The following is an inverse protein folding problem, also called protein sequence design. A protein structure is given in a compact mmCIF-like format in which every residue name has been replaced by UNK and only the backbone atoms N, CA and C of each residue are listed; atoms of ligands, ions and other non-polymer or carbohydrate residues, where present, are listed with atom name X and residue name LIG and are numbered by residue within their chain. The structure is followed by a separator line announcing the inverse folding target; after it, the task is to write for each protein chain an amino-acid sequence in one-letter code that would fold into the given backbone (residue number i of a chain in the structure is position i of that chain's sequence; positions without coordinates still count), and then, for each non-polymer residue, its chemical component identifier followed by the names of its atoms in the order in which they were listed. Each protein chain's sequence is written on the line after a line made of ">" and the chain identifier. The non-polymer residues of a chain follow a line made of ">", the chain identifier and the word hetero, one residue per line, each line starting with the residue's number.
data_IF_538109001553
#
_entry.id   IF_538109001553
#
_cell.length_a   1.000
_cell.length_b   1.000
_cell.length_c   1.000
_cell.angle_alpha   90.00
_cell.angle_beta   90.00
_cell.angle_gamma   90.00
#
_symmetry.space_group_name_H-M   'P 1'
#
loop_
_entity.id
_entity.type
_entity.pdbx_description
1 polymer ?
#
# COMPACT_ATOMS: atom_id res chain seq x y z
N UNK A 1 -18.88 19.38 -14.58
CA UNK A 1 -18.94 18.89 -13.19
C UNK A 1 -19.10 20.94 -12.80
N UNK A 2 -19.90 20.76 -11.96
CA UNK A 2 -20.12 22.14 -10.87
C UNK A 2 -19.04 22.20 -10.05
N UNK A 3 -19.36 23.73 -9.14
CA UNK A 3 -18.01 24.23 -8.81
C UNK A 3 -17.61 22.87 -7.06
N UNK A 4 -18.77 23.05 -6.35
CA UNK A 4 -18.55 22.11 -5.36
C UNK A 4 -17.90 20.70 -5.73
N UNK A 5 -17.99 19.93 -6.97
CA UNK A 5 -17.80 18.30 -7.19
C UNK A 5 -15.85 19.11 -7.89
N UNK A 6 -16.01 19.73 -8.39
CA UNK A 6 -14.29 20.20 -8.36
C UNK A 6 -13.57 20.30 -7.28
N UNK A 7 -13.66 21.21 -6.17
CA UNK A 7 -13.38 21.15 -5.29
C UNK A 7 -13.24 20.00 -4.59
N UNK A 8 -14.04 18.71 -4.15
CA UNK A 8 -14.31 18.07 -3.47
C UNK A 8 -13.42 16.79 -4.21
N UNK A 9 -13.00 16.93 -5.77
CA UNK A 9 -12.02 16.35 -6.69
C UNK A 9 -11.00 16.58 -6.50
N UNK A 10 -10.54 18.01 -6.17
CA UNK A 10 -9.41 18.93 -5.43
C UNK A 10 -8.80 18.41 -4.15
N UNK A 11 -9.61 18.79 -3.41
CA UNK A 11 -9.36 17.75 -1.81
C UNK A 11 -9.03 16.28 -1.84
N UNK A 12 -9.63 16.11 -2.60
CA UNK A 12 -9.61 14.07 -2.43
C UNK A 12 -8.07 13.97 -3.03
N UNK A 13 -7.59 14.56 -4.38
CA UNK A 13 -6.57 14.55 -5.26
C UNK A 13 -5.11 14.70 -4.11
N UNK A 14 -5.36 16.35 -3.49
CA UNK A 14 -4.64 16.81 -2.39
C UNK A 14 -4.41 15.71 -1.66
N UNK A 15 -5.05 15.51 -1.07
CA UNK A 15 -4.97 14.05 0.51
C UNK A 15 -4.56 12.83 -0.19
N UNK A 16 -5.01 12.27 -1.01
CA UNK A 16 -4.41 11.43 -1.62
C UNK A 16 -2.51 11.29 -1.93
N UNK A 17 -2.30 12.88 -2.93
CA UNK A 17 -1.04 12.93 -2.71
C UNK A 17 -0.21 13.17 -1.48
N UNK A 18 -0.66 13.64 -0.24
CA UNK A 18 -0.19 13.63 0.94
C UNK A 18 -0.01 12.45 1.70
N UNK A 19 -0.60 11.58 1.16
CA UNK A 19 -0.61 10.59 1.77
C UNK A 19 0.54 9.36 1.03
N UNK A 20 0.40 9.57 -0.11
CA UNK A 20 1.82 8.93 -1.20
C UNK A 20 2.89 9.54 -0.39
N UNK A 21 2.88 10.74 -0.45
CA UNK A 21 3.82 11.72 -0.16
C UNK A 21 4.47 11.11 1.31
N UNK A 22 3.60 10.52 2.53
CA UNK A 22 4.34 9.99 3.55
C UNK A 22 5.32 8.79 3.42
N UNK A 23 4.80 8.02 2.65
CA UNK A 23 5.08 6.65 2.37
C UNK A 23 5.92 6.67 1.57
N UNK A 24 6.20 7.73 0.72
CA UNK A 24 7.73 7.46 0.11
C UNK A 24 8.56 8.61 0.94
N UNK A 25 8.42 8.91 2.24
CA UNK A 25 8.84 9.82 2.94
C UNK A 25 9.55 8.39 4.00
N UNK A 26 8.62 7.49 4.44
CA UNK A 26 8.85 6.61 5.34
C UNK A 26 9.88 5.50 4.25
N UNK A 27 10.15 5.41 2.97
CA UNK A 27 10.75 4.71 2.35
C UNK A 27 12.43 4.94 1.90
N UNK A 28 12.53 6.44 1.51
CA UNK A 28 13.36 7.24 1.22
C UNK A 28 14.22 7.98 2.24
N UNK A 29 13.27 8.56 3.31
CA UNK A 29 13.53 9.19 4.05
C UNK A 29 14.01 9.66 5.38
N UNK A 30 14.98 10.44 5.96
CA UNK A 30 15.58 10.50 6.97
C UNK A 30 15.20 9.43 8.44
N UNK A 31 16.10 8.84 9.02
CA UNK A 31 15.89 8.14 10.16
C UNK A 31 15.37 8.60 11.43
N UNK A 32 16.08 9.93 11.50
CA UNK A 32 15.46 10.65 12.32
C UNK A 32 14.75 11.48 12.75
N UNK A 33 13.91 11.49 11.54
CA UNK A 33 12.57 12.35 11.55
C UNK A 33 11.44 11.31 12.12
N UNK A 34 11.80 9.51 12.14
CA UNK A 34 10.56 8.66 12.48
C UNK A 34 10.14 8.44 13.38
N UNK A 35 10.58 9.26 14.48
CA UNK A 35 10.18 8.81 15.70
C UNK A 35 9.57 10.54 16.57
N UNK A 36 9.09 11.35 16.06
CA UNK A 36 8.79 12.15 16.64
C UNK A 36 7.79 12.75 16.54
N UNK A 37 7.28 12.22 15.78
CA UNK A 37 5.28 12.28 15.56
C UNK A 37 4.05 11.44 15.79
N UNK A 38 3.35 12.09 16.72
CA UNK A 38 2.41 11.65 17.24
C UNK A 38 1.16 10.72 16.31
N UNK A 39 0.85 10.04 16.24
CA UNK A 39 -0.07 9.27 15.66
C UNK A 39 -1.51 10.35 15.18
N UNK A 40 -1.83 10.97 16.05
CA UNK A 40 -2.88 11.99 15.89
C UNK A 40 -2.40 13.04 14.69
N UNK A 41 -0.47 13.42 15.35
CA UNK A 41 -0.27 14.69 14.35
C UNK A 41 -0.18 13.89 12.79
N UNK A 42 0.34 12.31 12.71
CA UNK A 42 0.44 12.37 11.60
C UNK A 42 -0.13 12.25 10.78
N UNK A 43 -1.63 11.33 11.21
CA UNK A 43 -3.12 11.56 10.86
C UNK A 43 -3.41 12.99 9.81
N UNK A 44 -3.54 13.96 10.78
CA UNK A 44 -4.00 15.47 10.50
C UNK A 44 -3.33 15.81 9.29
N UNK A 45 -1.43 15.58 9.54
CA UNK A 45 -0.78 16.20 8.68
C UNK A 45 -1.22 14.87 6.97
N UNK A 46 -1.35 14.09 7.32
CA UNK A 46 -1.15 13.40 5.67
C UNK A 46 -2.19 12.33 5.44
N UNK A 47 -3.32 13.13 6.21
CA UNK A 47 -4.77 12.88 6.42
C UNK A 47 -4.95 11.22 6.23
N UNK A 48 -4.43 10.42 6.83
CA UNK A 48 -5.07 8.99 7.59
C UNK A 48 -5.86 9.05 8.28
N UNK A 49 -6.26 7.82 8.99
CA UNK A 49 -7.41 7.00 10.03
C UNK A 49 -6.50 6.23 10.69
N UNK A 50 -5.33 6.10 11.12
CA UNK A 50 -4.42 5.16 11.49
C UNK A 50 -5.58 5.24 12.93
N UNK A 51 -5.08 4.10 13.33
CA UNK A 51 -5.37 3.99 15.15
C UNK A 51 -4.03 2.67 15.50
N UNK A 52 -4.27 3.08 16.64
CA UNK A 52 -2.92 2.40 17.93
C UNK A 52 -3.33 0.76 17.43
N UNK A 53 -2.14 0.14 16.80
CA UNK A 53 -2.26 -1.61 16.62
C UNK A 53 -1.23 -1.88 15.76
N UNK A 54 -1.17 -2.36 15.13
CA UNK A 54 -0.39 -2.96 13.86
C UNK A 54 -0.51 -2.45 12.59
N UNK A 55 1.19 -2.10 12.24
CA UNK A 55 1.49 -1.04 10.95
C UNK A 55 1.83 -2.28 9.87
N UNK A 56 2.14 -2.77 8.58
CA UNK A 56 2.29 -3.75 7.91
C UNK A 56 2.34 -3.19 6.29
N UNK A 57 3.31 -3.81 5.99
CA UNK A 57 3.69 -3.10 4.64
C UNK A 57 3.91 -4.64 3.68
N UNK A 58 2.97 -4.96 2.71
CA UNK A 58 3.22 -5.64 1.72
C UNK A 58 3.60 -4.96 0.62
N UNK A 59 4.32 -5.66 -0.07
CA UNK A 59 4.98 -5.54 -1.67
C UNK A 59 4.67 -6.50 -2.57
N UNK A 60 3.37 -6.16 -3.59
CA UNK A 60 3.19 -6.91 -4.88
C UNK A 60 4.21 -7.03 -6.14
N UNK A 61 4.66 -7.42 -6.74
CA UNK A 61 6.11 -7.08 -7.52
C UNK A 61 5.40 -7.56 -8.75
N UNK A 62 5.34 -6.92 -10.04
CA UNK A 62 4.90 -7.26 -11.66
C UNK A 62 6.80 -7.90 -12.27
N UNK A 63 6.69 -9.23 -12.17
CA UNK A 63 8.13 -9.37 -13.27
C UNK A 63 7.13 -9.53 -14.32
N UNK A 64 7.84 -8.72 -15.76
CA UNK A 64 7.31 -8.71 -17.32
C UNK A 64 8.26 -8.90 -18.63
N UNK A 65 8.66 -9.22 -19.44
CA UNK A 65 9.35 -9.53 -20.19
C UNK A 65 8.62 -7.69 -21.20
N UNK A 66 8.29 -7.60 -21.05
CA UNK A 66 7.62 -6.53 -21.79
C UNK A 66 7.03 -5.60 -21.39
N UNK A 67 7.69 -4.02 -20.60
CA UNK A 67 7.54 -3.13 -20.10
C UNK A 67 6.46 -2.29 -20.78
N UNK A 68 5.34 -2.03 -20.20
CA UNK A 68 4.48 -1.24 -21.42
C UNK A 68 3.20 -0.45 -19.99
N UNK A 69 3.96 0.79 -19.92
CA UNK A 69 3.10 1.63 -19.15
C UNK A 69 1.72 1.90 -18.32
N UNK A 70 1.17 1.36 -19.96
CA UNK A 70 -0.45 1.01 -20.01
C UNK A 70 -1.13 -0.16 -18.54
N UNK A 71 -0.13 -1.18 -19.08
CA UNK A 71 -0.59 -2.38 -18.38
C UNK A 71 -0.31 -2.08 -16.81
N UNK A 72 0.64 -1.10 -16.01
CA UNK A 72 0.94 -1.02 -14.86
C UNK A 72 0.14 -0.20 -14.42
N UNK A 73 -0.13 0.61 -15.28
CA UNK A 73 -1.59 1.79 -14.43
C UNK A 73 -2.61 1.05 -14.52
N UNK A 74 -3.38 0.27 -15.29
CA UNK A 74 -4.43 -0.85 -15.00
C UNK A 74 -4.49 -1.68 -13.95
N UNK A 75 -3.17 -2.05 -13.67
CA UNK A 75 -2.58 -2.44 -12.57
C UNK A 75 -2.77 -2.03 -11.54
N UNK A 76 -2.47 -0.80 -11.32
CA UNK A 76 -2.59 -0.01 -10.31
C UNK A 76 -3.78 0.46 -9.85
N UNK A 77 -4.44 0.88 -11.06
CA UNK A 77 -6.04 0.74 -10.45
C UNK A 77 -7.29 -0.03 -10.39
N UNK A 78 -6.53 -1.36 -10.66
CA UNK A 78 -7.53 -3.08 -10.16
C UNK A 78 -6.80 -3.35 -8.71
N UNK A 79 -5.32 -3.04 -8.12
CA UNK A 79 -4.68 -3.13 -7.03
C UNK A 79 -5.60 -2.43 -6.17
N UNK A 80 -5.97 -0.88 -6.54
CA UNK A 80 -6.63 0.32 -5.82
C UNK A 80 -8.13 -0.63 -4.86
N UNK A 81 -8.48 -0.85 -6.62
CA UNK A 81 -10.39 -1.21 -6.07
C UNK A 81 -10.00 -2.52 -5.21
N UNK A 82 -9.46 -3.95 -5.90
CA UNK A 82 -9.33 -4.56 -4.62
C UNK A 82 -8.53 -4.27 -3.28
N UNK A 83 -7.72 -3.01 -2.73
CA UNK A 83 -7.97 -3.03 -1.44
C UNK A 83 -9.05 -2.39 -0.97
N UNK A 84 -9.98 -1.78 -1.54
CA UNK A 84 -11.03 -1.32 -0.97
C UNK A 84 -11.88 -2.19 -0.81
N UNK A 85 -12.07 -3.70 -1.73
CA UNK A 85 -13.17 -4.88 -1.52
C UNK A 85 -12.25 -5.25 -0.02
N UNK A 86 -11.63 -5.39 0.06
CA UNK A 86 -10.63 -6.33 0.99
C UNK A 86 -9.95 -5.99 1.63
N UNK A 87 -9.59 -4.91 1.91
CA UNK A 87 -8.45 -4.50 2.98
C UNK A 87 -9.35 -3.47 3.67
N UNK A 88 -10.19 -2.82 3.30
CA UNK A 88 -11.45 -1.65 3.83
C UNK A 88 -12.35 -2.60 5.01
N UNK A 89 -12.64 -3.44 5.03
CA UNK A 89 -13.55 -4.29 6.00
C UNK A 89 -12.32 -4.69 7.20
N UNK A 90 -11.21 -4.94 6.94
CA UNK A 90 -10.41 -5.39 8.25
C UNK A 90 -9.34 -4.98 8.72
N UNK A 91 -9.23 -3.66 8.17
CA UNK A 91 -8.32 -2.61 8.22
C UNK A 91 -8.95 -0.98 8.63
N UNK A 92 -8.29 -0.45 9.94
CA UNK A 92 -8.24 1.09 9.96
C UNK A 92 -8.44 1.99 9.18
N UNK A 93 -7.11 1.52 8.47
CA UNK A 93 -7.02 2.57 7.25
C UNK A 93 -5.69 1.63 5.70
N UNK A 94 -5.48 1.59 5.17
CA UNK A 94 -5.28 1.51 4.17
C UNK A 94 -4.12 2.62 3.04
N UNK A 95 -3.47 2.07 2.29
CA UNK A 95 -2.98 2.97 1.09
C UNK A 95 -2.17 2.26 0.09
N UNK A 96 -2.11 2.31 -0.94
CA UNK A 96 -1.62 1.90 -2.02
C UNK A 96 -0.62 2.83 -2.92
N UNK A 97 0.85 2.23 -3.09
CA UNK A 97 1.71 3.17 -3.41
C UNK A 97 2.22 2.62 -4.27
N UNK A 98 2.22 2.52 -5.58
CA UNK A 98 2.76 2.22 -6.78
C UNK A 98 4.23 3.23 -7.09
N UNK A 99 5.81 2.21 -7.27
CA UNK A 99 6.48 2.63 -7.81
C UNK A 99 7.35 1.57 -8.77
N UNK A 100 7.57 2.01 -10.39
CA UNK A 100 7.42 1.02 -11.54
C UNK A 100 6.83 0.10 -11.55
N UNK A 101 7.22 -0.94 -10.87
CA UNK A 101 6.18 -2.37 -11.34
C UNK A 101 6.21 -3.24 -10.44
N UNK A 102 6.48 -2.15 -9.27
CA UNK A 102 6.11 -2.32 -7.51
C UNK A 102 4.91 -1.97 -6.77
N UNK A 103 3.98 -2.69 -6.40
CA UNK A 103 2.88 -1.83 -5.50
C UNK A 103 3.00 -2.00 -4.11
N UNK A 104 2.98 -1.12 -3.16
CA UNK A 104 3.02 -1.45 -2.02
C UNK A 104 1.89 -1.11 -1.07
N UNK A 105 1.52 -2.03 -0.30
CA UNK A 105 0.36 -1.65 0.47
C UNK A 105 0.99 -1.22 1.71
N UNK A 106 0.50 -0.58 2.42
CA UNK A 106 0.65 0.10 3.65
C UNK A 106 -0.85 -0.13 4.86
N UNK A 107 -0.41 -0.91 5.52
CA UNK A 107 -2.18 -1.72 6.08
C UNK A 107 -2.06 -1.06 7.60
N UNK A 108 -2.97 -0.66 8.22
CA UNK A 108 -2.98 -0.57 9.55
C UNK A 108 -4.33 -1.28 10.40
N UNK A 109 -4.12 -2.23 10.91
CA UNK A 109 -5.05 -3.16 11.65
C UNK A 109 -5.15 -3.50 13.17
N UNK A 110 -6.62 -3.68 13.76
CA UNK A 110 -5.93 -4.72 14.84
C UNK A 110 -5.54 -5.65 15.25
N UNK A 111 -4.82 -6.05 15.64
CA UNK A 111 -4.28 -7.59 15.90
C UNK A 111 -5.08 -8.57 15.84
N UNK A 112 -6.01 -8.51 16.25
CA UNK A 112 -6.93 -9.37 15.97
C UNK A 112 -7.65 -10.15 14.82
N UNK A 113 -7.59 -8.73 13.88
CA UNK A 113 -7.65 -8.74 12.45
C UNK A 113 -6.57 -9.75 11.43
N UNK A 114 -5.68 -9.82 12.39
CA UNK A 114 -4.23 -10.10 11.80
C UNK A 114 -4.00 -11.51 10.44
N UNK A 115 -4.77 -12.70 11.05
CA UNK A 115 -5.27 -13.73 10.36
C UNK A 115 -6.29 -13.15 9.02
N UNK A 116 -7.20 -12.22 9.21
CA UNK A 116 -8.45 -11.77 8.35
C UNK A 116 -7.42 -11.14 7.12
N UNK A 117 -6.56 -10.03 7.84
CA UNK A 117 -5.60 -9.13 6.27
C UNK A 117 -4.85 -10.06 5.82
N UNK A 118 -4.08 -10.99 6.38
CA UNK A 118 -3.26 -12.23 5.84
C UNK A 118 -4.48 -12.82 4.59
N UNK A 119 -5.64 -13.29 4.89
CA UNK A 119 -6.08 -13.96 4.21
C UNK A 119 -6.46 -12.92 3.00
N UNK A 120 -6.65 -11.69 3.70
CA UNK A 120 -7.55 -11.13 2.30
C UNK A 120 -6.24 -10.51 1.02
N UNK A 121 -5.34 -10.14 1.99
CA UNK A 121 -3.98 -9.74 0.69
C UNK A 121 -3.78 -11.20 -0.05
N UNK A 122 -4.12 -12.36 0.35
CA UNK A 122 -3.97 -13.76 -0.56
C UNK A 122 -4.73 -13.60 -1.78
N UNK A 123 -6.12 -13.27 -0.93
CA UNK A 123 -7.63 -13.19 -2.28
C UNK A 123 -6.65 -12.13 -3.25
N UNK A 124 -6.54 -10.50 -2.52
CA UNK A 124 -5.90 -10.04 -3.56
C UNK A 124 -5.16 -10.29 -4.86
N UNK A 125 -3.95 -10.99 -3.94
CA UNK A 125 -2.97 -11.16 -5.13
C UNK A 125 -3.39 -12.40 -5.82
N UNK A 126 -4.28 -13.46 -5.78
CA UNK A 126 -5.47 -14.39 -6.37
C UNK A 126 -5.99 -13.73 -7.14
N UNK A 127 -6.17 -12.59 -7.11
CA UNK A 127 -7.09 -11.92 -8.20
C UNK A 127 -5.82 -11.18 -9.50
N UNK A 128 -4.70 -10.61 -8.74
CA UNK A 128 -4.12 -9.91 -9.63
C UNK A 128 -3.47 -10.87 -10.48
N UNK A 129 -3.25 -11.83 -10.08
CA UNK A 129 -2.77 -13.05 -10.76
C UNK A 129 -3.72 -13.38 -12.20
N UNK A 130 -5.32 -13.54 -11.62
CA UNK A 130 -5.69 -14.19 -12.86
C UNK A 130 -5.83 -13.16 -13.80
N UNK A 131 -5.24 -11.87 -13.82
CA UNK A 131 -4.97 -11.23 -15.14
C UNK A 131 -3.78 -11.63 -16.09
N UNK A 132 -3.19 -12.78 -15.39
CA UNK A 132 -1.79 -13.24 -15.79
C UNK A 132 -1.99 -13.33 -17.78
N UNK A 133 -3.31 -14.06 -17.44
CA UNK A 133 -3.45 -14.44 -18.99
C UNK A 133 -3.78 -12.86 -20.16
N UNK A 134 -4.06 -12.04 -19.70
CA UNK A 134 -4.39 -10.91 -20.17
C UNK A 134 -3.19 -9.68 -20.05
N UNK A 135 -2.35 -10.23 -19.65
CA UNK A 135 -0.91 -9.11 -19.56
C UNK A 135 0.57 -10.27 -19.92
N UNK A 136 0.15 -11.23 -20.78
CA UNK A 136 1.20 -11.92 -21.38
C UNK A 136 2.40 -12.78 -20.54
N UNK A 137 2.08 -13.08 -19.94
CA UNK A 137 3.29 -13.74 -19.17
C UNK A 137 3.76 -12.94 -18.29
N UNK A 138 3.31 -12.53 -17.80
CA UNK A 138 3.35 -11.22 -16.39
C UNK A 138 3.26 -12.14 -14.85
N UNK A 139 4.39 -12.65 -14.07
CA UNK A 139 4.11 -12.76 -13.25
C UNK A 139 3.94 -12.12 -11.95
N UNK A 140 3.92 -12.16 -11.03
CA UNK A 140 3.20 -11.42 -9.17
C UNK A 140 4.01 -12.10 -8.36
N UNK A 141 4.56 -11.38 -7.50
CA UNK A 141 5.10 -12.14 -6.40
C UNK A 141 4.75 -11.01 -5.11
N UNK A 142 4.24 -11.91 -3.96
CA UNK A 142 4.11 -10.79 -2.73
C UNK A 142 5.22 -11.24 -2.15
N UNK A 143 5.67 -9.80 -1.06
CA UNK A 143 6.32 -10.34 0.42
C UNK A 143 5.46 -9.26 1.35
N UNK A 144 5.61 -10.26 2.10
CA UNK A 144 4.78 -9.44 3.55
C UNK A 144 5.79 -9.06 4.56
N UNK A 145 6.29 -7.84 4.59
CA UNK A 145 6.78 -7.57 6.21
C UNK A 145 6.24 -7.57 7.41
N UNK A 146 7.15 -7.76 7.84
CA UNK A 146 6.88 -8.02 9.44
C UNK A 146 5.42 -6.63 10.17
N UNK A 147 5.24 -7.52 11.10
CA UNK A 147 4.15 -6.69 11.70
C UNK A 147 4.98 -5.50 12.76
N UNK A 148 4.73 -4.15 13.09
CA UNK A 148 5.13 -3.66 13.83
C UNK A 148 3.90 -2.65 14.44
N UNK A 149 4.24 -1.95 15.89
CA UNK A 149 3.59 -1.30 16.33
C UNK A 149 3.11 0.11 16.61
N UNK A 150 3.98 0.46 15.57
CA UNK A 150 4.22 2.04 15.78
C UNK A 150 4.59 2.55 14.49
N UNK A 151 3.83 3.65 14.18
CA UNK A 151 3.95 4.46 12.96
C UNK A 151 5.58 4.96 12.40
N UNK A 152 6.64 5.05 13.41
CA UNK A 152 7.87 4.96 13.15
C UNK A 152 8.40 3.90 12.76
N UNK A 153 8.02 2.41 12.96
CA UNK A 153 8.56 1.57 12.75
C UNK A 153 8.05 0.56 11.01
N UNK A 154 7.26 1.92 10.56
CA UNK A 154 6.61 1.47 8.78
C UNK A 154 8.02 1.05 8.16
N UNK A 155 8.87 1.88 8.50
CA UNK A 155 10.14 1.64 7.50
C UNK A 155 10.55 -0.22 7.51
N UNK A 156 10.50 -0.57 8.81
CA UNK A 156 11.06 -1.73 8.87
C UNK A 156 10.42 -2.66 8.33
N UNK A 157 8.81 -2.79 8.22
CA UNK A 157 8.26 -3.31 7.80
C UNK A 157 8.17 -3.46 6.12
N UNK A 158 8.56 -2.05 5.47
CA UNK A 158 8.56 -2.39 4.22
C UNK A 158 9.92 -2.75 4.00
N UNK A 159 11.35 -2.53 4.56
CA UNK A 159 12.25 -3.19 4.45
C UNK A 159 12.52 -4.78 4.36
N UNK A 160 11.35 -5.13 4.82
CA UNK A 160 11.60 -6.97 5.53
C UNK A 160 10.74 -7.17 4.02
N UNK A 161 9.49 -6.52 3.71
CA UNK A 161 8.67 -6.75 2.28
C UNK A 161 9.42 -7.16 1.13
N UNK A 162 10.24 -5.65 0.95
CA UNK A 162 11.59 -5.49 -0.11
C UNK A 162 12.31 -6.70 -0.28
N UNK A 163 12.89 -7.28 1.01
CA UNK A 163 13.46 -8.02 1.11
C UNK A 163 13.43 -10.37 0.64
N UNK A 164 11.65 -9.53 1.06
CA UNK A 164 11.05 -11.08 0.94
C UNK A 164 11.16 -11.12 -0.62
N UNK A 165 10.31 -10.05 -1.46
CA UNK A 165 10.29 -9.84 -2.72
C UNK A 165 11.85 -10.63 -3.15
N UNK A 166 12.57 -10.16 -3.02
CA UNK A 166 14.13 -10.31 -3.61
C UNK A 166 14.59 -11.80 -3.21
N UNK A 167 14.14 -12.30 -2.25
CA UNK A 167 14.39 -13.79 -1.77
C UNK A 167 13.89 -14.92 -2.93
N UNK A 168 13.35 -14.55 -3.49
CA UNK A 168 11.89 -15.44 -4.77
C UNK A 168 12.80 -14.97 -5.48
N UNK A 169 14.03 -15.72 -6.21
CA UNK A 169 14.82 -16.12 -7.54
C UNK A 169 13.91 -17.15 -8.41
#
# INVERSE_FOLDING_TARGET
>A
LNFEERVRLALKNDAGKLRTSFISRMIYGDRERENIISLKELNNQYHFHFREGVFQVAAIKFDHVNHNDSCISFLADKAAGLALQYLEPVCFDHEVYAEFSTFYLLLNFGEEESKNVRKNVRQMLDELKAQESILNGMSVTIGMGSMVNTAGSIRKSFLDAVFMIKQRL
#
